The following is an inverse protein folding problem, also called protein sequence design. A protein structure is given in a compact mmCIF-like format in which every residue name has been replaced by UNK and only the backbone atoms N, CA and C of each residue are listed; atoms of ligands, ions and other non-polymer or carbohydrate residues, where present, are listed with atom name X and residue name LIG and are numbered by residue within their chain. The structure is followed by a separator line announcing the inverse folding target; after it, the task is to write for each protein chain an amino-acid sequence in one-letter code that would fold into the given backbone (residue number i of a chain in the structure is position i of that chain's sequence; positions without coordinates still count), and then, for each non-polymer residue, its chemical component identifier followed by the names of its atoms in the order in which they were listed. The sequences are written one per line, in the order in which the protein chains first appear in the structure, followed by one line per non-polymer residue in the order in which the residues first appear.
data_IF_261868352542
#
_entry.id   IF_261868352542
#
_cell.length_a   1.000
_cell.length_b   1.000
_cell.length_c   1.000
_cell.angle_alpha   90.00
_cell.angle_beta   90.00
_cell.angle_gamma   90.00
#
_symmetry.space_group_name_H-M   'P 1'
#
loop_
_entity.id
_entity.type
_entity.pdbx_description
1 polymer ?
#
# COMPACT_ATOMS: atom_id res chain seq x y z
N UNK A 1 17.18 -7.19 -4.66
CA UNK A 1 15.99 -7.13 -4.33
C UNK A 1 15.21 -5.66 -4.45
N UNK A 2 15.46 -5.07 -3.43
CA UNK A 2 15.07 -3.38 -2.88
C UNK A 2 15.56 -2.37 -4.42
N UNK A 3 16.54 -2.95 -5.28
CA UNK A 3 16.60 -1.95 -6.25
C UNK A 3 15.83 -2.34 -7.68
N UNK A 4 15.45 -3.53 -7.54
CA UNK A 4 14.43 -4.38 -8.56
C UNK A 4 13.01 -3.75 -8.37
N UNK A 5 12.69 -3.74 -7.03
CA UNK A 5 11.37 -3.25 -7.39
C UNK A 5 11.11 -1.81 -7.19
N UNK A 6 12.16 -0.77 -6.60
CA UNK A 6 12.16 0.55 -7.48
C UNK A 6 12.04 0.83 -8.50
N UNK A 7 12.76 0.02 -9.83
CA UNK A 7 12.68 -0.22 -10.91
C UNK A 7 11.45 -0.12 -11.23
N UNK A 8 11.01 -1.24 -11.15
CA UNK A 8 9.23 -1.37 -11.36
C UNK A 8 8.38 -0.48 -11.03
N UNK A 9 8.53 0.46 -9.75
CA UNK A 9 7.81 1.19 -9.69
C UNK A 9 7.74 2.65 -9.76
N UNK A 10 9.43 2.69 -10.67
CA UNK A 10 9.68 3.68 -11.94
C UNK A 10 8.80 3.89 -12.75
N UNK A 11 9.43 2.60 -13.20
CA UNK A 11 8.26 2.28 -14.63
C UNK A 11 6.96 2.19 -15.11
N UNK A 12 6.26 1.59 -13.49
CA UNK A 12 4.77 2.07 -13.71
C UNK A 12 4.26 3.28 -13.70
N UNK A 13 5.25 4.73 -12.38
CA UNK A 13 4.75 5.96 -13.08
C UNK A 13 5.15 6.72 -14.01
N UNK A 14 6.63 5.93 -14.71
CA UNK A 14 6.28 6.68 -16.25
C UNK A 14 5.00 6.09 -16.86
N UNK A 15 4.53 4.69 -17.01
CA UNK A 15 3.60 4.96 -17.89
C UNK A 15 2.06 5.97 -17.16
N UNK A 16 2.12 5.69 -15.72
CA UNK A 16 1.09 6.57 -14.94
C UNK A 16 0.91 7.75 -16.02
N UNK A 17 2.27 8.57 -15.60
CA UNK A 17 1.81 9.75 -16.58
C UNK A 17 1.32 10.43 -17.72
N UNK A 18 1.01 9.20 -18.65
CA UNK A 18 0.68 9.39 -19.47
C UNK A 18 -0.95 9.37 -19.36
N UNK A 19 -1.36 9.01 -18.13
CA UNK A 19 -2.86 8.99 -18.36
C UNK A 19 -3.41 10.08 -17.64
N UNK A 20 -4.29 11.05 -18.05
CA UNK A 20 -5.34 11.34 -17.98
C UNK A 20 -6.71 11.38 -17.00
N UNK A 21 -7.17 12.01 -16.03
CA UNK A 21 -8.74 11.88 -15.08
C UNK A 21 -9.37 12.88 -15.51
N UNK A 22 -10.35 12.27 -15.70
CA UNK A 22 -11.72 13.39 -16.12
C UNK A 22 -12.36 13.73 -14.79
N UNK A 23 -13.95 14.45 -14.59
CA UNK A 23 -14.39 14.37 -13.62
C UNK A 23 -15.08 12.90 -13.50
N UNK A 24 -14.90 12.78 -12.23
CA UNK A 24 -14.93 13.57 -11.10
C UNK A 24 -13.37 13.75 -10.64
N UNK A 25 -12.62 13.59 -10.84
CA UNK A 25 -10.64 13.23 -10.71
C UNK A 25 -10.96 14.94 -10.67
N UNK A 26 -10.33 15.94 -9.90
CA UNK A 26 -9.45 17.01 -9.97
C UNK A 26 -8.45 17.01 -9.50
N UNK A 27 -8.16 16.52 -8.76
CA UNK A 27 -6.37 16.78 -8.36
C UNK A 27 -5.83 14.92 -8.73
N UNK A 28 -4.65 14.69 -8.35
CA UNK A 28 -4.07 13.54 -8.11
C UNK A 28 -2.32 13.22 -8.02
N UNK A 29 -2.67 13.12 -6.64
CA UNK A 29 -1.28 12.92 -5.96
C UNK A 29 -0.29 11.66 -6.30
N UNK A 30 0.74 11.45 -6.84
CA UNK A 30 1.93 10.32 -6.82
C UNK A 30 2.66 10.20 -5.67
N UNK A 31 2.41 9.58 -4.46
CA UNK A 31 3.93 9.98 -3.26
C UNK A 31 4.71 9.05 -3.77
N UNK A 32 4.68 8.39 -4.27
CA UNK A 32 6.21 7.30 -5.34
C UNK A 32 7.27 8.61 -6.07
N UNK A 33 6.35 9.67 -6.21
CA UNK A 33 7.17 10.81 -6.95
C UNK A 33 7.69 11.99 -5.90
N UNK A 34 6.69 12.22 -4.94
CA UNK A 34 6.66 13.79 -4.31
C UNK A 34 7.62 13.26 -3.27
N UNK A 35 7.47 11.92 -2.37
CA UNK A 35 7.58 11.16 -1.39
C UNK A 35 8.90 9.91 -1.28
N UNK A 36 9.60 10.62 -2.63
CA UNK A 36 10.70 9.51 -3.09
C UNK A 36 11.59 9.27 -2.35
N UNK A 37 12.19 10.27 -1.49
CA UNK A 37 13.24 9.85 -0.46
C UNK A 37 12.89 9.05 0.86
N UNK A 38 11.38 9.24 1.37
CA UNK A 38 11.21 8.59 2.56
C UNK A 38 10.76 7.03 2.12
N UNK A 39 9.75 6.83 0.73
CA UNK A 39 9.41 5.72 0.09
C UNK A 39 10.69 5.13 -0.15
N UNK A 40 11.69 5.16 -1.21
CA UNK A 40 12.67 4.52 -1.64
C UNK A 40 13.78 4.22 -0.76
N UNK A 41 13.61 5.41 0.83
CA UNK A 41 14.07 4.40 1.92
C UNK A 41 13.76 3.24 3.07
N UNK A 42 12.13 3.58 2.73
CA UNK A 42 11.65 2.42 3.53
C UNK A 42 12.06 0.66 2.54
N UNK A 43 11.63 1.15 0.91
CA UNK A 43 12.32 0.03 0.55
C UNK A 43 13.49 -0.62 0.65
N UNK A 44 14.40 0.09 0.48
CA UNK A 44 15.55 -0.36 0.56
C UNK A 44 16.01 -0.87 1.96
N UNK A 45 15.50 -0.79 3.16
CA UNK A 45 15.69 -1.00 4.15
C UNK A 45 14.76 -2.45 4.39
N UNK A 46 13.26 -2.16 4.16
CA UNK A 46 12.73 -3.55 4.34
C UNK A 46 12.29 -4.36 3.17
N UNK A 47 12.72 -4.09 2.19
CA UNK A 47 12.43 -4.88 0.66
C UNK A 47 13.91 -6.25 0.51
N UNK A 48 14.05 -7.24 1.22
CA UNK A 48 14.91 -8.34 0.69
C UNK A 48 14.59 -9.46 0.31
N UNK A 49 15.38 -10.21 0.26
CA UNK A 49 15.46 -11.42 -0.62
C UNK A 49 14.53 -12.56 1.09
N UNK A 50 13.87 -13.27 0.26
CA UNK A 50 13.48 -14.53 1.74
C UNK A 50 11.68 -14.19 1.92
N UNK A 51 11.67 -13.24 1.43
CA UNK A 51 10.26 -12.33 1.83
C UNK A 51 8.97 -12.72 0.54
N UNK A 52 8.44 -14.01 1.05
CA UNK A 52 7.05 -15.41 0.36
C UNK A 52 6.00 -13.97 0.78
N UNK A 53 5.47 -13.32 1.50
CA UNK A 53 4.00 -12.93 2.03
C UNK A 53 3.88 -11.37 1.34
N UNK A 54 2.93 -10.99 0.26
CA UNK A 54 3.10 -9.59 0.38
C UNK A 54 1.73 -9.26 0.29
N UNK A 55 1.46 -8.06 1.56
CA UNK A 55 0.24 -7.65 1.88
C UNK A 55 -0.05 -6.55 0.90
N UNK A 56 -0.90 -6.82 0.62
CA UNK A 56 -1.56 -5.70 -0.25
C UNK A 56 -2.68 -4.49 -0.50
N UNK A 57 -2.19 -3.49 -0.36
CA UNK A 57 -3.36 -2.31 -0.03
C UNK A 57 -4.14 -1.99 -1.57
N UNK A 58 -4.64 -0.72 -1.27
CA UNK A 58 -5.42 -0.80 -2.86
C UNK A 58 -4.55 0.68 -3.36
N UNK A 59 -4.60 1.52 -2.46
CA UNK A 59 -3.53 2.97 -3.20
C UNK A 59 -3.68 3.85 -1.87
N UNK A 60 -3.21 4.92 -1.35
CA UNK A 60 -2.75 5.98 -0.51
C UNK A 60 -3.99 6.35 0.02
N UNK A 61 -3.95 6.51 0.88
CA UNK A 61 -5.02 7.59 1.95
C UNK A 61 -4.11 8.95 1.90
N UNK A 62 -5.16 9.74 2.79
CA UNK A 62 -4.42 11.22 2.77
C UNK A 62 -3.68 11.42 3.59
N UNK A 63 -3.46 10.95 4.86
CA UNK A 63 -2.61 11.24 6.34
C UNK A 63 -1.80 10.36 6.24
N UNK A 64 -1.59 8.92 5.68
CA UNK A 64 -0.84 7.80 5.92
C UNK A 64 0.27 7.96 4.57
N UNK A 65 0.40 7.23 3.62
CA UNK A 65 1.29 7.06 2.55
C UNK A 65 1.31 7.94 1.60
N UNK A 66 0.15 9.52 1.48
CA UNK A 66 0.14 10.56 1.05
C UNK A 66 1.17 11.85 1.39
N UNK A 67 1.45 11.05 2.83
CA UNK A 67 2.14 12.26 3.62
C UNK A 67 3.32 11.64 3.57
N UNK A 68 3.46 10.11 3.91
CA UNK A 68 4.66 9.71 4.16
C UNK A 68 5.86 8.79 2.76
N UNK A 69 5.04 8.82 1.94
CA UNK A 69 5.47 7.59 0.75
C UNK A 69 5.27 6.15 1.71
N UNK A 70 5.13 5.81 2.43
CA UNK A 70 5.21 4.50 2.87
C UNK A 70 3.43 3.92 2.97
N UNK A 71 3.70 2.69 2.12
CA UNK A 71 2.58 1.94 2.64
C UNK A 71 1.64 1.55 3.76
N UNK A 72 0.35 2.06 3.89
CA UNK A 72 -0.83 2.23 4.79
C UNK A 72 0.51 3.72 6.28
N UNK A 73 1.36 3.87 5.46
CA UNK A 73 2.17 4.72 6.44
C UNK A 73 1.87 5.77 7.31
N UNK A 74 0.81 5.96 8.52
CA UNK A 74 0.90 6.36 9.32
C UNK A 74 2.26 7.34 10.58
N UNK A 75 2.06 8.19 9.98
CA UNK A 75 3.52 9.49 9.99
C UNK A 75 4.52 8.81 11.36
N UNK A 76 3.69 8.55 12.88
CA UNK A 76 4.43 8.16 13.74
C UNK A 76 5.04 6.73 13.53
N UNK A 77 4.12 5.88 13.05
CA UNK A 77 4.91 4.11 12.83
C UNK A 77 6.12 4.83 12.01
N UNK A 78 5.98 4.98 10.77
CA UNK A 78 6.98 5.40 9.92
C UNK A 78 8.09 6.41 10.66
N UNK A 79 8.10 6.83 11.34
CA UNK A 79 9.07 7.91 11.75
C UNK A 79 9.48 7.28 13.02
N UNK A 80 8.47 7.08 14.00
CA UNK A 80 9.41 6.33 15.40
C UNK A 80 9.14 4.84 15.50
N UNK A 81 8.98 3.90 14.67
CA UNK A 81 9.08 2.44 14.38
C UNK A 81 9.89 1.89 13.61
N UNK A 82 9.77 2.37 12.20
CA UNK A 82 10.48 2.28 11.22
C UNK A 82 11.43 3.11 10.90
N UNK A 83 11.65 4.31 11.84
CA UNK A 83 12.68 4.84 11.70
C UNK A 83 13.26 5.62 10.38
N UNK A 84 12.17 5.93 9.59
CA UNK A 84 12.80 6.62 8.49
C UNK A 84 12.27 7.76 8.39
N UNK A 85 13.24 8.75 8.17
CA UNK A 85 13.54 9.83 7.36
C UNK A 85 13.78 10.39 5.92
N UNK A 86 13.54 11.74 5.80
CA UNK A 86 13.91 12.17 4.52
C UNK A 86 13.07 13.50 4.19
N UNK A 87 13.03 13.77 3.06
CA UNK A 87 12.20 15.03 2.64
C UNK A 87 11.30 14.36 2.03
N UNK A 88 10.28 15.22 1.83
CA UNK A 88 8.90 14.69 1.30
C UNK A 88 8.56 16.26 0.60
N UNK A 89 8.30 16.14 -0.90
CA UNK A 89 8.09 17.22 -1.72
C UNK A 89 6.55 17.46 -1.68
N UNK A 90 5.82 18.14 -2.93
CA UNK A 90 4.45 18.71 -3.03
C UNK A 90 4.61 17.99 -4.41
N UNK A 91 2.73 17.17 -4.37
CA UNK A 91 2.01 17.40 -5.66
C UNK A 91 2.33 18.52 -6.53
N UNK A 92 2.16 18.85 -8.02
CA UNK A 92 2.39 19.86 -9.00
C UNK A 92 1.11 20.54 -8.65
N UNK A 93 -0.26 20.04 -8.30
CA UNK A 93 -1.64 20.92 -8.03
C UNK A 93 -1.95 20.58 -6.57
N UNK A 94 -1.74 21.31 -5.68
CA UNK A 94 -2.41 20.46 -4.40
C UNK A 94 -3.99 21.24 -4.17
N UNK A 95 -4.14 20.47 -3.49
CA UNK A 95 -6.10 20.71 -3.24
C UNK A 95 -5.58 21.81 -1.88
N UNK A 96 -6.23 22.35 -1.38
CA UNK A 96 -6.11 23.40 -0.27
C UNK A 96 -6.08 22.46 0.97
N UNK A 97 -7.30 21.93 1.04
CA UNK A 97 -7.97 20.73 2.43
C UNK A 97 -7.15 19.45 2.10
N UNK A 98 -6.02 19.44 1.79
CA UNK A 98 -5.74 18.10 1.39
C UNK A 98 -4.22 18.62 1.22
N UNK A 99 -3.52 19.15 2.09
CA UNK A 99 -2.11 19.85 1.74
C UNK A 99 -0.75 18.12 2.59
N UNK A 100 -0.12 18.43 1.56
CA UNK A 100 1.08 17.76 1.54
C UNK A 100 2.29 18.07 2.87
N UNK A 101 2.42 18.00 3.98
CA UNK A 101 3.24 18.17 5.10
C UNK A 101 3.78 17.14 5.51
N UNK A 102 4.33 16.35 5.09
CA UNK A 102 5.21 15.21 4.93
C UNK A 102 5.39 14.50 6.20
N UNK A 103 6.67 14.04 7.25
CA UNK A 103 6.58 13.75 8.40
C UNK A 103 5.76 14.59 9.18
N UNK A 104 5.53 15.72 9.31
CA UNK A 104 5.57 17.24 10.16
C UNK A 104 3.56 16.38 10.07
N UNK A 105 3.07 16.03 9.07
CA UNK A 105 1.69 15.66 9.25
C UNK A 105 1.00 15.27 10.86
N UNK A 106 0.19 16.17 11.40
CA UNK A 106 -0.12 16.20 12.51
C UNK A 106 -1.65 15.48 12.33
N UNK A 107 -2.17 14.86 11.58
CA UNK A 107 -3.55 14.08 11.59
C UNK A 107 -3.20 12.27 11.30
N UNK A 108 -3.60 11.42 11.85
CA UNK A 108 -3.19 10.40 11.84
C UNK A 108 -4.04 9.74 10.91
N UNK A 109 -3.73 8.98 10.11
CA UNK A 109 -4.75 7.91 9.49
C UNK A 109 -4.75 6.95 10.11
N UNK A 110 -6.42 6.72 10.51
CA UNK A 110 -6.99 5.31 11.47
C UNK A 110 -6.40 3.96 10.78
N UNK A 111 -6.80 3.78 9.42
CA UNK A 111 -5.87 2.64 8.94
C UNK A 111 -4.31 2.10 8.95
N UNK A 112 -3.75 3.23 8.87
CA UNK A 112 -2.55 2.82 8.97
C UNK A 112 -1.71 2.53 10.31
N UNK A 113 -2.46 3.56 11.57
CA UNK A 113 -2.22 3.27 12.78
C UNK A 113 -2.78 1.96 13.15
N UNK A 114 -3.96 1.23 12.66
CA UNK A 114 -4.57 -0.05 13.00
C UNK A 114 -3.45 -0.67 12.07
N UNK A 115 -3.06 -0.54 11.04
CA UNK A 115 -2.36 -2.16 10.55
C UNK A 115 -1.31 -2.35 11.46
N UNK A 116 -0.45 -1.42 11.36
CA UNK A 116 0.62 -0.98 11.99
C UNK A 116 1.01 -1.47 13.27
N UNK A 117 0.30 -0.75 14.21
CA UNK A 117 -0.14 -1.01 15.58
C UNK A 117 -0.32 -2.13 15.93
N UNK A 118 -1.03 -3.13 15.26
CA UNK A 118 -1.08 -4.51 14.85
C UNK A 118 0.20 -5.46 14.96
N UNK A 119 0.88 -5.18 13.89
CA UNK A 119 2.21 -5.66 13.57
C UNK A 119 3.18 -5.60 14.68
N UNK A 120 3.12 -3.99 15.45
CA UNK A 120 4.31 -3.93 16.36
C UNK A 120 4.27 -4.40 17.69
N UNK A 121 2.26 -4.77 18.03
CA UNK A 121 2.39 -5.77 19.05
C UNK A 121 2.58 -6.90 18.74
N UNK A 122 2.66 -7.68 17.39
CA UNK A 122 2.98 -8.96 17.41
C UNK A 122 4.36 -9.37 17.10
N UNK A 123 4.86 -8.60 16.53
CA UNK A 123 6.28 -8.66 16.19
C UNK A 123 7.46 -7.75 17.10
N UNK A 124 6.52 -6.41 17.51
CA UNK A 124 7.66 -5.83 18.51
C UNK A 124 9.05 -5.39 17.49
N UNK A 125 9.54 -5.65 16.91
CA UNK A 125 10.66 -5.02 15.64
C UNK A 125 10.18 -4.62 14.45
N UNK A 126 10.07 -3.89 14.11
CA UNK A 126 9.55 -3.86 12.08
C UNK A 126 10.44 -5.21 11.97
N UNK A 127 11.88 -5.64 11.66
CA UNK A 127 12.50 -6.57 11.29
C UNK A 127 11.91 -7.92 11.26
N UNK A 128 11.38 -8.25 12.48
CA UNK A 128 10.22 -9.60 12.60
C UNK A 128 9.64 -9.53 11.62
N UNK A 129 8.85 -8.53 11.19
CA UNK A 129 7.46 -8.56 10.12
C UNK A 129 8.22 -8.55 8.78
N UNK A 130 9.26 -7.59 8.37
CA UNK A 130 9.44 -7.63 7.07
C UNK A 130 10.58 -8.97 7.02
N UNK A 131 10.89 -9.84 7.96
CA UNK A 131 11.92 -11.21 7.60
C UNK A 131 11.43 -11.82 6.36
N UNK A 132 9.68 -12.19 6.37
CA UNK A 132 8.84 -13.04 6.13
C UNK A 132 8.21 -12.17 4.53
N UNK A 133 7.38 -11.33 5.34
CA UNK A 133 6.95 -10.05 4.93
C UNK A 133 6.49 -8.93 4.05
N UNK A 134 6.10 -8.38 3.05
CA UNK A 134 6.57 -7.25 2.58
C UNK A 134 5.26 -6.73 2.24
N UNK A 135 5.12 -5.42 1.91
CA UNK A 135 3.68 -4.46 1.91
C UNK A 135 3.39 -3.41 1.03
N UNK A 136 2.83 -3.53 0.36
CA UNK A 136 2.94 -2.19 -0.93
C UNK A 136 1.30 -2.12 -1.03
N UNK A 137 1.00 -1.35 -2.39
CA UNK A 137 -0.16 -0.79 -2.53
C UNK A 137 -0.05 -1.41 -4.01
N UNK A 138 -1.12 -1.62 -4.79
CA UNK A 138 -1.99 -2.63 -5.63
C UNK A 138 -1.65 -0.47 -7.06
N UNK A 139 -2.15 0.19 -6.56
CA UNK A 139 -1.78 1.75 -7.25
C UNK A 139 -1.03 2.85 -5.87
N UNK A 140 -0.58 3.13 -6.78
CA UNK A 140 0.50 4.43 -6.09
C UNK A 140 -0.28 5.61 -5.78
N UNK A 141 -1.48 5.42 -7.28
CA UNK A 141 -2.11 7.27 -6.91
C UNK A 141 -3.19 7.23 -6.03
N UNK A 142 -3.33 8.37 -5.28
CA UNK A 142 -4.26 9.36 -4.70
C UNK A 142 -4.95 10.09 -5.79
N UNK A 143 -6.46 10.30 -5.75
CA UNK A 143 -7.58 10.68 -6.62
C UNK A 143 -8.54 11.58 -5.63
N UNK A 144 -8.56 12.86 -6.00
CA UNK A 144 -9.27 13.76 -5.18
C UNK A 144 -10.41 14.41 -5.88
N UNK A 145 -11.80 14.71 -6.19
CA UNK A 145 -12.93 15.48 -6.50
C UNK A 145 -12.51 16.98 -6.24
N UNK A 146 -12.90 18.10 -6.57
CA UNK A 146 -12.59 19.29 -6.72
C UNK A 146 -13.00 20.26 -4.52
N UNK A 147 -13.95 18.88 -4.35
CA UNK A 147 -13.76 19.34 -2.91
C UNK A 147 -13.27 18.89 -1.95
N UNK A 148 -11.67 17.79 -2.18
CA UNK A 148 -11.07 17.53 -1.33
C UNK A 148 -11.45 15.89 -0.91
N UNK A 149 -12.64 15.86 -1.76
CA UNK A 149 -12.98 14.23 -1.19
C UNK A 149 -12.16 13.34 -1.88
N UNK A 150 -11.52 12.03 -1.63
CA UNK A 150 -11.10 11.59 -1.72
C UNK A 150 -11.76 10.37 -2.64
N UNK A 151 -10.94 9.96 -4.23
CA UNK A 151 -11.90 9.35 -4.48
C UNK A 151 -11.15 7.85 -4.98
N UNK A 152 -11.76 6.71 -4.57
CA UNK A 152 -11.07 5.30 -4.75
C UNK A 152 -11.29 4.84 -5.98
N UNK A 153 -10.34 3.99 -6.83
CA UNK A 153 -10.58 3.29 -7.85
C UNK A 153 -12.21 3.11 -8.52
N UNK A 154 -13.09 2.34 -8.21
CA UNK A 154 -14.20 2.27 -8.15
C UNK A 154 -14.99 3.51 -8.65
N UNK A 155 -14.97 4.33 -7.86
CA UNK A 155 -15.55 6.24 -8.22
C UNK A 155 -14.98 6.71 -9.60
N UNK A 156 -13.83 5.76 -10.22
CA UNK A 156 -13.44 6.44 -11.60
C UNK A 156 -14.33 6.47 -12.84
N UNK A 157 -13.78 6.65 -13.52
CA UNK A 157 -14.87 6.40 -15.09
C UNK A 157 -14.49 5.17 -15.45
N UNK A 158 -15.11 4.49 -16.37
CA UNK A 158 -14.52 2.70 -16.26
C UNK A 158 -13.63 2.98 -17.08
N UNK A 159 -13.25 3.97 -18.01
CA UNK A 159 -12.56 3.82 -19.20
C UNK A 159 -11.34 4.20 -18.50
N UNK A 160 -11.05 5.26 -18.11
CA UNK A 160 -10.06 5.42 -16.73
C UNK A 160 -9.38 4.55 -15.70
N UNK A 161 -10.40 4.11 -14.69
CA UNK A 161 -10.17 2.91 -14.54
C UNK A 161 -9.63 1.81 -15.07
N UNK A 162 -9.69 0.95 -15.70
CA UNK A 162 -9.31 -0.13 -16.67
C UNK A 162 -7.94 0.23 -17.32
N UNK A 163 -8.06 1.24 -17.51
CA UNK A 163 -6.29 1.66 -18.40
C UNK A 163 -5.49 2.04 -17.00
N UNK A 164 -6.02 2.28 -16.10
CA UNK A 164 -5.17 2.71 -14.77
C UNK A 164 -4.49 1.55 -14.27
N UNK A 165 -5.81 0.18 -14.00
CA UNK A 165 -5.77 -1.09 -13.39
C UNK A 165 -4.81 -1.93 -14.56
N UNK A 166 -5.01 -1.71 -15.52
CA UNK A 166 -4.09 -2.69 -16.44
C UNK A 166 -2.40 -2.40 -16.45
N UNK A 167 -2.23 -1.41 -15.69
CA UNK A 167 -0.90 -0.96 -15.62
C UNK A 167 -0.28 -1.28 -14.45
N UNK A 168 -1.30 -0.62 -13.16
CA UNK A 168 -0.71 -1.32 -11.93
C UNK A 168 -1.18 -2.89 -11.74
N UNK A 169 -1.73 -3.89 -12.30
CA UNK A 169 -1.80 -5.26 -12.46
C UNK A 169 -0.91 -5.83 -13.05
N UNK A 170 -0.27 -5.08 -14.02
CA UNK A 170 1.11 -5.78 -14.45
C UNK A 170 2.29 -5.18 -13.96
N UNK A 171 2.51 -4.13 -13.51
CA UNK A 171 3.26 -3.95 -12.81
C UNK A 171 3.16 -4.70 -10.88
N UNK A 172 1.94 -5.42 -10.31
CA UNK A 172 2.06 -6.00 -9.81
C UNK A 172 2.90 -7.47 -9.85
N UNK A 173 1.98 -7.99 -11.03
CA UNK A 173 2.54 -9.55 -11.54
C UNK A 173 4.20 -9.36 -11.81
N UNK A 174 4.96 -8.14 -11.84
CA UNK A 174 6.28 -8.46 -12.25
C UNK A 174 6.89 -8.27 -11.08
N UNK A 175 6.22 -7.58 -9.57
CA UNK A 175 7.10 -7.15 -8.37
C UNK A 175 6.66 -8.56 -7.92
N UNK A 176 5.57 -9.67 -8.15
CA UNK A 176 5.20 -10.86 -7.31
C UNK A 176 6.45 -11.98 -7.59
N UNK A 177 6.54 -11.75 -9.46
CA UNK A 177 7.70 -12.53 -9.34
C UNK A 177 9.22 -12.08 -9.05
N UNK A 178 9.61 -10.48 -8.91
CA UNK A 178 10.79 -10.22 -8.89
C UNK A 178 11.01 -10.53 -7.04
N UNK A 179 9.60 -10.69 -5.94
CA UNK A 179 10.00 -10.60 -4.87
C UNK A 179 9.84 -12.58 -4.70
N UNK A 180 9.47 -13.27 -5.50
CA UNK A 180 9.47 -14.81 -5.26
C UNK A 180 8.22 -15.00 -4.11
N UNK A 181 7.45 -13.97 -4.20
CA UNK A 181 6.43 -14.02 -3.60
C UNK A 181 5.27 -15.52 -3.63
N UNK A 182 4.90 -16.37 -2.69
CA UNK A 182 4.08 -17.39 -2.70
C UNK A 182 2.40 -16.88 -2.46
N UNK A 183 2.44 -16.03 -1.51
CA UNK A 183 0.95 -15.57 -0.71
C UNK A 183 1.05 -14.54 -0.69
N UNK A 184 -0.21 -13.63 -1.68
CA UNK A 184 -0.56 -12.84 -1.53
C UNK A 184 -1.65 -12.53 -0.86
N UNK A 185 -1.51 -11.38 0.10
CA UNK A 185 -3.01 -11.28 1.54
C UNK A 185 -3.67 -9.79 0.76
N UNK A 186 -4.52 -9.71 0.60
CA UNK A 186 -5.42 -8.99 0.22
C UNK A 186 -5.95 -7.92 1.23
N UNK A 187 -5.44 -6.45 1.59
CA UNK A 187 -6.12 -5.93 2.80
C UNK A 187 -7.33 -5.43 2.35
N UNK A 188 -8.15 -6.08 2.10
CA UNK A 188 -9.85 -6.08 1.88
C UNK A 188 -10.33 -6.15 0.41
N UNK A 189 -11.18 -6.72 0.49
CA UNK A 189 -11.99 -7.53 -0.73
C UNK A 189 -11.34 -6.78 -2.49
N UNK A 190 -11.38 -5.67 -1.95
CA UNK A 190 -10.52 -5.04 -3.90
C UNK A 190 -9.41 -5.15 -3.93
N UNK A 191 -8.88 -5.17 -3.19
CA UNK A 191 -6.98 -5.36 -3.54
C UNK A 191 -6.85 -6.94 -3.88
N UNK A 192 -7.67 -8.17 -2.74
CA UNK A 192 -8.07 -9.61 -3.13
C UNK A 192 -8.43 -9.93 -4.31
N UNK A 193 -9.46 -9.51 -4.54
CA UNK A 193 -10.08 -9.71 -6.09
C UNK A 193 -9.11 -9.07 -7.12
N UNK A 194 -8.65 -7.98 -7.42
CA UNK A 194 -7.48 -7.50 -8.28
C UNK A 194 -6.06 -8.49 -8.10
N UNK A 195 -5.68 -8.92 -7.13
CA UNK A 195 -4.06 -9.44 -7.14
C UNK A 195 -4.65 -10.79 -8.06
N UNK A 196 -5.95 -11.96 -7.23
CA UNK A 196 -6.08 -12.90 -7.91
C UNK A 196 -6.36 -12.59 -9.37
N UNK A 197 -7.16 -12.08 -10.10
CA UNK A 197 -7.65 -11.53 -11.41
C UNK A 197 -6.29 -11.75 -12.31
N UNK A 198 -5.32 -10.42 -11.19
CA UNK A 198 -4.31 -10.07 -12.04
C UNK A 198 -3.04 -10.87 -12.33
N UNK A 199 -2.73 -11.52 -11.26
CA UNK A 199 -2.07 -13.20 -11.46
C UNK A 199 -2.12 -13.91 -12.43
N UNK A 200 -4.16 -14.38 -12.04
CA UNK A 200 -4.67 -15.49 -13.04
C UNK A 200 -4.70 -15.02 -14.85
N UNK A 201 -4.59 -14.24 -14.51
CA UNK A 201 -4.74 -13.88 -16.67
C UNK A 201 -3.16 -13.29 -16.83
N UNK A 202 -2.37 -13.33 -16.12
CA UNK A 202 -0.71 -13.48 -16.07
C UNK A 202 0.01 -14.68 -16.18
N UNK A 203 -0.90 -16.02 -16.05
CA UNK A 203 -0.76 -17.29 -15.82
C UNK A 203 -0.07 -17.94 -14.40
N UNK A 204 -0.01 -16.71 -13.48
CA UNK A 204 0.49 -17.18 -11.80
C UNK A 204 -0.45 -17.86 -11.04
N UNK A 205 -0.31 -19.58 -11.14
CA UNK A 205 -1.04 -20.23 -10.90
C UNK A 205 -0.57 -20.61 -9.00
N UNK A 206 0.92 -20.52 -9.23
CA UNK A 206 1.52 -20.83 -7.95
C UNK A 206 1.09 -19.85 -6.61
N UNK A 207 0.88 -19.08 -6.84
CA UNK A 207 0.89 -18.09 -6.01
C UNK A 207 -0.80 -17.99 -5.12
N UNK A 208 -0.52 -18.52 -3.69
CA UNK A 208 -1.87 -17.84 -3.37
C UNK A 208 -2.06 -16.87 -3.04
N UNK A 209 -3.12 -16.80 -3.29
CA UNK A 209 -4.03 -15.12 -2.85
C UNK A 209 -5.33 -15.26 -1.91
N UNK A 210 -5.36 -14.51 -1.04
CA UNK A 210 -5.80 -14.69 0.56
C UNK A 210 -6.74 -13.09 0.89
N UNK A 211 -7.51 -13.10 1.69
CA UNK A 211 -7.94 -11.72 2.06
C UNK A 211 -7.81 -11.38 3.37
N UNK A 212 -7.37 -10.27 4.56
CA UNK A 212 -7.69 -10.36 5.42
C UNK A 212 -8.62 -8.32 5.32
N UNK A 213 -9.41 -8.46 6.60
CA UNK A 213 -10.59 -7.10 6.34
C UNK A 213 -9.52 -6.51 6.75
N UNK A 214 -10.52 -5.23 6.04
CA UNK A 214 -9.78 -3.89 6.05
C UNK A 214 -9.27 -3.16 7.23
N UNK A 215 -8.79 -2.08 7.72
CA UNK A 215 -8.32 -1.19 8.76
C UNK A 215 -9.67 -0.20 9.40
N UNK A 216 -10.15 -0.07 8.09
CA UNK A 216 -10.71 1.47 8.03
C UNK A 216 -11.74 1.13 8.83
N UNK A 217 -12.54 2.38 9.31
CA UNK A 217 -13.27 3.01 10.90
C UNK A 217 -14.97 2.88 9.54
N UNK A 218 -14.67 3.16 8.12
CA UNK A 218 -15.72 2.92 7.33
C UNK A 218 -16.31 1.99 7.44
N UNK A 219 -15.83 0.75 7.52
CA UNK A 219 -16.42 -0.68 7.57
C UNK A 219 -16.50 -0.84 9.27
N UNK A 220 -18.00 -1.34 9.43
CA UNK A 220 -18.51 -1.96 10.69
C UNK A 220 -18.15 -2.88 11.57
N UNK A 221 -17.76 -4.08 10.80
CA UNK A 221 -16.67 -4.92 11.65
C UNK A 221 -15.52 -4.55 11.77
N UNK A 222 -15.11 -3.22 11.40
CA UNK A 222 -13.50 -3.21 11.60
C UNK A 222 -13.49 -2.00 12.72
N UNK A 223 -14.89 -1.59 13.19
CA UNK A 223 -14.88 -0.58 13.94
C UNK A 223 -15.15 -1.60 15.72
N UNK A 224 -15.40 -2.48 15.41
CA UNK A 224 -15.76 -3.58 16.87
C UNK A 224 -14.45 -4.01 17.58
N UNK A 225 -13.63 -4.86 16.95
CA UNK A 225 -12.55 -5.71 16.95
C UNK A 225 -11.57 -6.18 15.71
N UNK A 226 -11.13 -5.11 14.96
CA UNK A 226 -10.78 -5.18 13.95
C UNK A 226 -9.18 -6.34 13.97
N UNK A 227 -8.60 -5.93 15.21
CA UNK A 227 -7.43 -6.79 15.40
C UNK A 227 -7.50 -8.18 15.66
N UNK A 228 -8.70 -8.93 16.43
CA UNK A 228 -8.98 -9.88 16.59
C UNK A 228 -9.34 -11.07 15.21
N UNK A 229 -9.67 -9.90 14.24
CA UNK A 229 -10.58 -10.73 12.90
C UNK A 229 -8.80 -10.94 12.57
N UNK A 230 -8.21 -10.04 12.51
CA UNK A 230 -6.83 -10.20 11.51
C UNK A 230 -6.14 -11.21 12.35
N UNK A 231 -5.86 -11.25 13.49
CA UNK A 231 -5.24 -12.19 13.83
C UNK A 231 -5.66 -13.74 13.70
N UNK A 232 -7.10 -14.18 13.77
CA UNK A 232 -7.93 -14.92 13.74
C UNK A 232 -7.75 -15.66 11.72
N UNK A 233 -7.73 -14.34 11.31
CA UNK A 233 -7.24 -15.00 9.66
C UNK A 233 -5.76 -15.29 9.64
N UNK A 234 -5.10 -14.72 10.34
CA UNK A 234 -3.50 -14.71 9.52
C UNK A 234 -3.30 -16.20 10.94
N UNK A 235 -3.68 -16.43 11.91
CA UNK A 235 -3.55 -17.84 12.33
C UNK A 235 -4.34 -19.10 11.02
N UNK A 236 -4.87 -18.77 10.81
CA UNK A 236 -5.73 -19.49 9.81
C UNK A 236 -4.55 -19.60 8.66
N UNK A 237 -3.90 -18.78 8.64
CA UNK A 237 -3.15 -19.15 7.24
C UNK A 237 -1.85 -19.14 7.38
N UNK A 238 -1.35 -19.41 9.00
CA UNK A 238 -0.19 -19.88 8.88
C UNK A 238 0.89 -18.68 9.05
N UNK A 239 0.71 -17.48 9.18
CA UNK A 239 1.13 -16.13 9.07
C UNK A 239 2.18 -15.60 10.63
N UNK A 240 0.70 -16.03 11.16
CA UNK A 240 1.32 -15.82 12.65
C UNK A 240 2.12 -16.33 13.58
N UNK A 241 2.87 -17.70 12.75
CA UNK A 241 3.72 -18.72 13.22
C UNK A 241 4.89 -18.19 12.71
N UNK A 242 5.19 -17.45 11.29
CA UNK A 242 6.46 -16.92 10.68
C UNK A 242 6.32 -15.30 11.87
N UNK A 243 5.56 -14.68 12.13
CA UNK A 243 6.19 -13.56 12.76
C UNK A 243 6.26 -13.62 14.45
N UNK A 244 6.21 -14.89 14.61
CA UNK A 244 6.49 -14.88 16.28
C UNK A 244 7.67 -15.88 16.00
N UNK A 245 8.64 -16.64 15.13
CA UNK A 245 9.20 -17.43 15.09
C UNK A 245 10.92 -16.34 15.68
N UNK A 246 11.73 -16.63 16.49
CA UNK A 246 12.58 -15.68 16.32
C UNK A 246 13.93 -15.88 15.37
#
# INVERSE_FOLDING_TARGET
MSARFLEIEQELNGHLQSLAFGHPVRYTYNPVEYAWATHSSFVERYCHDGQTILFLGMNPGPYGMAQTGVPFGEVNVVRDWFGITGEVGHPADEHPKRPITGLACTRSEVSGARFWGFFRELCGEPERFFRHCFVHNLCPLMFLAESGKNLTPPELAVAERNALLALCDKALCQTVRALGITMVIGVGRVAEQRARRALSADGITDVRVEEILHPSPRSPQARTDWAAVAMATLEKLGVVTLLRTE
#
